data_IF_654462586384
#
_entry.id   IF_654462586384
#
_cell.length_a   1.000
_cell.length_b   1.000
_cell.length_c   1.000
_cell.angle_alpha   90.00
_cell.angle_beta   90.00
_cell.angle_gamma   90.00
#
_symmetry.space_group_name_H-M   'P 1'
#
loop_
_entity.id
_entity.type
_entity.pdbx_description
1 polymer ?
#
# COMPACT_ATOMS: atom_id res chain seq x y z
N UNK A 1 -11.34 9.36 4.12
CA UNK A 1 -10.85 8.24 3.84
C UNK A 1 -11.85 6.97 4.22
N UNK A 2 -12.17 6.38 3.01
CA UNK A 2 -13.28 5.71 3.10
C UNK A 2 -12.92 4.04 3.71
N UNK A 3 -13.51 3.24 4.47
CA UNK A 3 -12.90 1.69 4.99
C UNK A 3 -12.15 1.35 3.69
N UNK A 4 -12.77 1.22 2.40
CA UNK A 4 -11.88 0.50 1.54
C UNK A 4 -10.96 0.82 1.12
N UNK A 5 -10.32 2.16 1.48
CA UNK A 5 -9.00 2.90 1.08
C UNK A 5 -8.26 2.57 1.84
N UNK A 6 -8.72 2.30 3.29
CA UNK A 6 -7.76 2.61 4.63
C UNK A 6 -7.34 0.62 4.45
N UNK A 7 -8.07 -0.03 4.66
CA UNK A 7 -8.02 -1.46 4.32
C UNK A 7 -7.10 -1.73 2.88
N UNK A 8 -7.01 -0.89 2.05
CA UNK A 8 -5.73 -0.93 0.76
C UNK A 8 -4.65 -0.32 1.44
N UNK A 9 -4.46 0.58 2.25
CA UNK A 9 -2.88 1.03 2.86
C UNK A 9 -2.60 0.19 4.22
N UNK A 10 -3.81 -0.25 4.52
CA UNK A 10 -2.73 -1.55 5.45
C UNK A 10 -2.15 -2.68 4.86
N UNK A 11 -3.21 -2.98 3.99
CA UNK A 11 -1.91 -4.03 3.25
C UNK A 11 -1.01 -3.99 2.38
N UNK A 12 -1.28 -2.49 2.11
CA UNK A 12 0.13 -2.47 1.21
C UNK A 12 1.40 -2.06 2.03
N UNK A 13 1.42 -1.55 3.11
CA UNK A 13 2.09 -1.12 4.39
C UNK A 13 2.73 -2.61 4.62
N UNK A 14 1.88 -3.66 4.73
CA UNK A 14 1.81 -5.10 5.88
C UNK A 14 3.16 -5.55 4.81
N UNK A 15 3.04 -5.25 3.16
CA UNK A 15 3.50 -5.86 2.36
C UNK A 15 5.09 -5.28 2.25
N UNK A 16 5.19 -4.02 2.17
CA UNK A 16 5.88 -3.35 2.15
C UNK A 16 7.09 -3.41 3.56
N UNK A 17 6.60 -3.34 4.49
CA UNK A 17 7.64 -3.54 6.08
C UNK A 17 7.54 -4.86 6.69
N UNK A 18 6.53 -5.61 6.33
CA UNK A 18 6.99 -6.59 6.81
C UNK A 18 7.12 -8.11 6.03
N UNK A 19 6.19 -7.64 4.67
CA UNK A 19 7.14 -8.87 3.77
C UNK A 19 8.53 -8.70 2.89
N UNK A 20 8.79 -7.48 2.81
CA UNK A 20 9.70 -6.78 2.05
C UNK A 20 9.31 -6.88 0.76
N UNK A 21 8.37 -6.49 0.52
CA UNK A 21 8.07 -6.41 -0.89
C UNK A 21 8.29 -5.47 -1.37
N UNK A 22 8.76 -5.26 -2.96
CA UNK A 22 8.88 -4.21 -3.55
C UNK A 22 7.74 -3.47 -3.79
N UNK A 23 7.52 -1.77 -4.15
CA UNK A 23 6.61 -1.50 -4.93
C UNK A 23 5.86 -2.15 -6.26
N UNK A 24 6.59 -2.62 -6.84
CA UNK A 24 5.99 -3.08 -8.40
C UNK A 24 5.19 -4.39 -7.98
N UNK A 25 5.79 -5.20 -7.06
CA UNK A 25 5.60 -6.46 -6.48
C UNK A 25 4.08 -6.74 -5.89
N UNK A 26 3.90 -4.99 -5.33
CA UNK A 26 2.69 -4.93 -4.34
C UNK A 26 1.45 -4.82 -4.94
N UNK A 27 1.77 -3.82 -6.35
CA UNK A 27 1.07 -3.25 -7.12
C UNK A 27 0.54 -4.76 -8.06
N UNK A 28 1.47 -5.72 -8.35
CA UNK A 28 0.63 -6.69 -8.68
C UNK A 28 -0.18 -7.69 -8.05
N UNK A 29 0.52 -7.61 -6.88
CA UNK A 29 -0.47 -8.67 -5.78
C UNK A 29 -1.70 -8.06 -5.76
N UNK A 30 -1.78 -6.91 -5.17
CA UNK A 30 -2.78 -6.05 -5.13
C UNK A 30 -3.97 -5.42 -6.20
N UNK A 31 -3.47 -5.48 -7.56
CA UNK A 31 -3.84 -5.78 -8.85
C UNK A 31 -4.31 -3.96 -8.84
N UNK A 32 -3.27 -3.18 -8.67
CA UNK A 32 -3.62 -2.03 -8.46
C UNK A 32 -2.45 -1.17 -9.23
N UNK A 33 -2.41 0.14 -9.62
CA UNK A 33 -1.20 1.13 -10.41
C UNK A 33 0.06 0.90 -9.33
N UNK A 34 1.23 1.16 -9.74
CA UNK A 34 2.27 1.91 -8.66
C UNK A 34 2.69 2.69 -7.77
N UNK A 35 2.13 3.92 -8.80
CA UNK A 35 1.69 5.55 -8.45
C UNK A 35 0.11 5.15 -7.15
N UNK A 36 -0.65 3.82 -7.30
CA UNK A 36 -1.26 3.73 -6.20
C UNK A 36 -0.71 3.46 -5.05
N UNK A 37 0.28 2.51 -4.93
CA UNK A 37 1.01 1.90 -4.06
C UNK A 37 1.70 2.97 -3.29
N UNK A 38 2.62 4.26 -4.04
CA UNK A 38 3.18 4.78 -3.35
C UNK A 38 2.24 5.74 -2.92
N UNK A 39 1.35 6.72 -3.36
CA UNK A 39 0.34 7.21 -2.74
C UNK A 39 -0.24 6.04 -1.30
N UNK A 40 -0.58 5.14 -1.38
CA UNK A 40 -1.41 4.30 -0.34
C UNK A 40 -0.07 4.79 1.13
N UNK A 41 1.07 3.77 0.54
CA UNK A 41 2.38 4.14 1.55
C UNK A 41 2.18 5.29 2.08
N UNK A 42 2.97 6.33 1.01
CA UNK A 42 2.83 7.64 1.83
C UNK A 42 1.75 8.26 2.62
N UNK A 43 0.60 8.07 2.53
CA UNK A 43 -0.63 8.45 3.35
C UNK A 43 -0.35 7.57 4.63
N UNK A 44 0.01 6.18 4.62
CA UNK A 44 0.52 5.49 5.66
C UNK A 44 1.42 6.45 6.20
N UNK A 45 1.94 6.51 6.21
CA UNK A 45 3.71 7.24 6.53
C UNK A 45 2.97 8.69 7.64
N UNK A 46 2.20 9.18 6.78
CA UNK A 46 1.30 10.75 7.17
C UNK A 46 0.96 10.23 8.28
N UNK A 47 -0.02 8.98 8.29
CA UNK A 47 -0.91 8.80 9.35
C UNK A 47 -0.27 8.50 11.26
N UNK A 48 1.13 7.56 10.57
CA UNK A 48 1.53 6.73 11.80
C UNK A 48 2.74 7.32 12.17
#
# INVERSE_FOLDING_TARGET
>A
MTDEEYQLMLKATWFYYMENYTQQQISSLMGVSRGKVIRLLDEARSEG
#
